data_IF_588194464460
#
_entry.id   IF_588194464460
#
_cell.length_a   1.000
_cell.length_b   1.000
_cell.length_c   1.000
_cell.angle_alpha   90.00
_cell.angle_beta   90.00
_cell.angle_gamma   90.00
#
_symmetry.space_group_name_H-M   'P 1'
#
loop_
_entity.id
_entity.type
_entity.pdbx_description
1 polymer ?
#
# COMPACT_ATOMS: atom_id res chain seq x y z
N UNK A 1 -9.30 22.75 -1.62
CA UNK A 1 -8.35 22.51 -0.51
C UNK A 1 -6.83 22.76 -0.59
N UNK A 2 -6.27 23.16 -0.15
CA UNK A 2 -4.58 23.29 -0.39
C UNK A 2 -4.36 22.14 -0.15
N UNK A 3 -3.53 21.33 -1.37
CA UNK A 3 -2.96 20.45 -0.85
C UNK A 3 -1.77 20.27 -0.04
N UNK A 4 -1.70 19.49 0.80
CA UNK A 4 -0.63 19.08 2.04
C UNK A 4 0.78 18.98 1.85
N UNK A 5 1.65 19.94 2.14
CA UNK A 5 2.79 19.38 1.90
C UNK A 5 3.46 18.18 1.98
N UNK A 6 3.56 17.44 0.90
CA UNK A 6 4.03 15.81 1.20
C UNK A 6 3.18 14.82 1.44
N UNK A 7 1.63 14.95 1.18
CA UNK A 7 -0.14 14.76 0.60
C UNK A 7 0.37 13.65 1.85
N UNK A 8 0.39 13.72 3.45
CA UNK A 8 0.85 12.85 4.19
C UNK A 8 -1.28 13.18 4.52
N UNK A 9 -1.56 11.36 4.91
CA UNK A 9 -3.15 11.38 5.12
C UNK A 9 -3.13 9.55 6.41
N UNK A 10 -2.86 10.34 7.67
CA UNK A 10 -2.91 9.01 8.35
C UNK A 10 -4.21 7.89 8.28
N UNK A 11 -4.07 6.81 8.02
CA UNK A 11 -4.79 5.97 7.60
C UNK A 11 -6.16 5.52 8.91
N UNK A 12 -7.14 5.80 8.82
CA UNK A 12 -7.63 5.62 10.02
C UNK A 12 -8.02 3.94 10.29
N UNK A 13 -7.79 3.46 11.69
CA UNK A 13 -7.73 2.48 12.15
C UNK A 13 -9.01 1.24 11.04
N UNK A 14 -9.90 2.10 11.41
CA UNK A 14 -11.77 0.98 10.63
C UNK A 14 -11.16 1.21 8.79
N UNK A 15 -10.20 1.73 8.37
CA UNK A 15 -9.96 1.36 6.52
C UNK A 15 -8.67 0.19 6.79
N UNK A 16 -8.42 -0.03 8.19
CA UNK A 16 -7.29 -1.26 7.65
C UNK A 16 -7.86 -2.75 9.03
N UNK A 17 -8.24 -2.70 9.77
CA UNK A 17 -8.72 -3.82 10.19
C UNK A 17 -9.09 -4.75 9.83
N UNK A 18 -10.00 -5.09 8.59
CA UNK A 18 -10.95 -5.78 8.24
C UNK A 18 -9.79 -6.67 7.35
N UNK A 19 -9.12 -5.50 6.55
CA UNK A 19 -8.14 -6.03 5.94
C UNK A 19 -6.93 -6.91 6.19
N UNK A 20 -6.56 -6.70 7.61
CA UNK A 20 -5.48 -7.18 8.25
C UNK A 20 -6.40 -8.84 8.54
N UNK A 21 -7.25 -8.83 9.23
CA UNK A 21 -7.74 -10.53 9.54
C UNK A 21 -8.10 -11.26 8.05
N UNK A 22 -8.02 -10.58 7.20
CA UNK A 22 -7.99 -11.39 5.84
C UNK A 22 -6.61 -11.84 5.52
N UNK A 23 -5.76 -11.09 5.51
CA UNK A 23 -4.28 -11.26 4.86
C UNK A 23 -3.68 -12.27 6.01
N UNK A 24 -2.88 -13.34 5.54
CA UNK A 24 -2.29 -14.29 6.58
C UNK A 24 -1.17 -14.01 5.77
N UNK A 25 0.14 -13.18 6.29
CA UNK A 25 1.19 -12.99 6.04
C UNK A 25 2.44 -14.19 6.24
N UNK A 26 2.91 -14.84 5.70
CA UNK A 26 4.40 -15.70 5.87
C UNK A 26 5.33 -14.98 6.80
N UNK A 27 6.36 -15.87 7.16
CA UNK A 27 6.92 -15.76 8.07
C UNK A 27 8.21 -14.46 8.01
N UNK A 28 8.30 -13.02 8.39
CA UNK A 28 9.21 -12.61 7.65
C UNK A 28 9.32 -11.34 8.65
N UNK A 29 9.17 -9.75 7.91
CA UNK A 29 8.99 -8.36 8.53
C UNK A 29 7.87 -8.04 7.80
N UNK A 30 7.49 -6.86 8.38
CA UNK A 30 6.09 -5.83 8.00
C UNK A 30 7.40 -4.50 7.42
N UNK A 31 6.69 -3.81 6.19
CA UNK A 31 7.39 -2.67 5.87
C UNK A 31 6.12 -1.84 5.28
N UNK A 32 6.34 -0.62 6.24
CA UNK A 32 5.82 0.16 5.89
C UNK A 32 6.49 1.68 4.64
N UNK A 33 6.93 1.10 3.71
CA UNK A 33 7.35 2.24 2.52
C UNK A 33 7.19 4.10 2.69
N UNK A 34 5.94 4.25 3.53
CA UNK A 34 5.35 5.69 3.93
C UNK A 34 4.84 5.85 4.82
N UNK A 35 5.31 5.49 5.93
CA UNK A 35 5.16 5.49 7.31
C UNK A 35 4.45 6.37 8.33
N UNK A 36 4.33 7.84 7.70
CA UNK A 36 3.79 8.81 8.66
C UNK A 36 4.08 9.09 9.70
N UNK A 37 2.96 8.96 10.65
CA UNK A 37 2.86 8.90 11.77
C UNK A 37 2.39 7.57 12.49
N UNK A 38 2.88 6.20 11.58
CA UNK A 38 2.96 4.95 11.57
C UNK A 38 2.02 4.27 12.29
N UNK A 39 0.62 5.06 11.43
CA UNK A 39 -0.84 4.40 11.82
C UNK A 39 -0.86 2.58 11.15
N UNK A 40 -0.20 2.69 10.30
CA UNK A 40 -0.46 1.08 9.18
C UNK A 40 0.71 0.42 9.87
N UNK A 41 1.43 0.83 10.28
CA UNK A 41 2.14 -0.13 11.03
C UNK A 41 1.77 -0.37 12.94
N UNK A 42 1.29 0.37 13.72
CA UNK A 42 0.28 0.27 14.64
C UNK A 42 -0.86 -1.17 14.47
N UNK A 43 -0.97 -0.87 13.96
CA UNK A 43 -2.68 -1.61 13.18
C UNK A 43 -1.83 -2.94 13.03
N UNK A 44 -0.87 -2.94 11.58
CA UNK A 44 -0.19 -4.42 11.52
C UNK A 44 0.58 -5.20 12.38
N UNK A 45 0.90 -4.16 13.08
CA UNK A 45 1.85 -4.81 14.33
C UNK A 45 0.98 -5.07 16.00
N UNK A 46 -0.44 -5.23 16.09
CA UNK A 46 -1.51 -5.57 16.37
C UNK A 46 -2.07 -6.61 16.55
N UNK A 47 -2.17 -6.93 15.17
CA UNK A 47 -2.95 -8.03 14.50
C UNK A 47 -1.27 -8.90 14.26
N UNK A 48 -0.14 -8.70 14.09
CA UNK A 48 0.43 -9.92 13.27
C UNK A 48 1.99 -9.69 14.41
N UNK A 49 2.64 -10.68 14.80
CA UNK A 49 3.72 -10.73 15.68
C UNK A 49 4.65 -10.95 14.14
N UNK A 50 5.62 -10.17 13.73
CA UNK A 50 6.08 -10.45 12.54
C UNK A 50 7.88 -10.89 13.23
N UNK A 51 8.56 -12.28 13.46
CA UNK A 51 9.17 -12.89 13.58
C UNK A 51 10.38 -11.76 13.53
N UNK A 52 10.46 -11.05 12.32
CA UNK A 52 11.76 -10.18 12.01
C UNK A 52 11.64 -9.02 12.28
N UNK A 53 10.25 -8.42 13.19
CA UNK A 53 10.15 -7.35 13.32
C UNK A 53 9.18 -6.46 12.07
N UNK A 54 9.98 -5.37 12.08
CA UNK A 54 9.75 -4.14 11.28
C UNK A 54 10.29 -3.35 10.30
N UNK A 55 9.81 -2.88 9.22
CA UNK A 55 10.91 -1.89 8.34
C UNK A 55 9.45 -0.64 8.42
N UNK A 56 9.73 0.51 9.13
CA UNK A 56 9.01 1.68 8.42
C UNK A 56 9.94 2.82 7.82
N UNK A 57 9.88 3.36 7.16
CA UNK A 57 9.93 4.08 6.22
C UNK A 57 9.44 5.15 6.06
N UNK A 58 10.32 6.83 6.00
CA UNK A 58 9.63 8.18 6.06
C UNK A 58 10.81 8.82 5.30
N UNK A 59 10.26 9.93 4.52
CA UNK A 59 10.71 10.73 3.92
C UNK A 59 10.87 12.49 4.93
N UNK A 60 9.74 12.71 5.29
CA UNK A 60 9.18 14.13 6.42
C UNK A 60 9.85 13.52 7.80
N UNK A 61 10.86 14.08 8.25
CA UNK A 61 11.10 14.14 9.63
C UNK A 61 10.62 15.12 10.47
N UNK A 62 9.47 15.42 10.12
CA UNK A 62 8.16 16.15 11.36
C UNK A 62 7.04 14.92 11.29
N UNK A 63 7.31 13.84 11.02
CA UNK A 63 6.05 12.78 11.37
C UNK A 63 7.28 12.05 12.70
N UNK A 64 6.86 12.06 13.62
CA UNK A 64 7.21 11.02 14.71
C UNK A 64 6.80 9.86 15.52
N UNK A 65 6.63 9.13 14.89
CA UNK A 65 5.86 7.79 14.84
C UNK A 65 6.66 7.26 15.95
N UNK A 66 6.26 6.33 16.51
CA UNK A 66 6.19 5.80 18.34
C UNK A 66 7.46 4.14 17.87
N UNK A 67 7.60 4.20 16.48
CA UNK A 67 8.51 3.01 15.93
C UNK A 67 9.93 3.73 15.36
N UNK A 68 10.85 2.66 15.73
CA UNK A 68 12.24 2.81 15.01
C UNK A 68 11.74 3.21 13.09
N UNK A 69 11.94 4.59 13.02
CA UNK A 69 12.25 5.08 11.45
C UNK A 69 13.38 4.81 11.01
N UNK A 70 13.18 4.26 9.44
CA UNK A 70 14.23 5.00 8.63
C UNK A 70 14.31 6.11 7.54
N UNK A 71 14.64 7.16 7.94
CA UNK A 71 14.23 8.73 7.66
C UNK A 71 14.89 8.59 6.20
N UNK A 72 14.10 8.04 5.07
CA UNK A 72 14.48 8.35 3.63
C UNK A 72 13.52 8.10 2.44
N UNK A 73 14.13 8.51 1.58
CA UNK A 73 12.92 8.84 0.24
C UNK A 73 12.70 7.15 -0.40
N UNK A 74 11.92 6.26 -0.09
CA UNK A 74 11.83 4.78 -0.46
C UNK A 74 12.13 4.38 -1.72
N UNK A 75 11.90 5.86 -2.57
CA UNK A 75 12.19 5.63 -4.07
C UNK A 75 13.42 5.63 -4.47
N UNK A 76 14.11 6.05 -3.84
CA UNK A 76 15.77 6.00 -4.18
C UNK A 76 16.53 5.03 -3.54
N UNK A 77 15.88 4.46 -2.43
CA UNK A 77 16.54 3.28 -1.83
C UNK A 77 17.06 2.30 -2.62
N UNK A 78 18.17 1.72 -2.58
CA UNK A 78 18.24 0.85 -3.23
C UNK A 78 17.23 -0.56 -2.71
N UNK A 79 17.12 -1.61 -3.69
CA UNK A 79 16.16 -3.10 -3.45
C UNK A 79 16.55 -3.56 -2.85
N UNK A 80 15.38 -4.32 -1.68
CA UNK A 80 15.70 -4.98 -0.35
C UNK A 80 16.14 -6.50 -1.37
N UNK A 81 17.38 -6.87 -0.56
CA UNK A 81 17.71 -7.91 -0.29
C UNK A 81 17.15 -9.24 0.44
N UNK A 82 16.35 -8.87 1.12
CA UNK A 82 15.69 -9.62 2.12
C UNK A 82 13.93 -9.02 2.20
N UNK A 83 13.15 -10.18 0.55
CA UNK A 83 11.74 -9.04 0.55
C UNK A 83 10.78 -9.42 2.03
N UNK A 84 10.01 -7.89 2.21
CA UNK A 84 9.32 -8.63 3.40
C UNK A 84 8.40 -9.67 3.18
N UNK A 85 7.64 -10.03 4.70
CA UNK A 85 6.39 -11.03 4.57
C UNK A 85 5.35 -9.91 3.71
N UNK A 86 5.18 -8.73 4.34
CA UNK A 86 4.50 -7.90 4.11
C UNK A 86 4.55 -6.30 3.47
N UNK A 87 4.28 -6.02 2.76
CA UNK A 87 4.13 -4.44 2.31
C UNK A 87 2.61 -3.89 2.64
N UNK A 88 2.38 -2.82 3.51
CA UNK A 88 1.43 -2.48 3.90
C UNK A 88 1.80 -0.85 3.38
N UNK A 89 1.21 -0.28 2.62
CA UNK A 89 1.09 1.28 2.69
C UNK A 89 -0.02 2.06 2.29
N UNK A 90 0.09 3.48 2.48
CA UNK A 90 -0.66 4.33 2.09
C UNK A 90 -0.12 5.39 1.30
N UNK A 91 0.37 5.15 0.11
CA UNK A 91 1.62 5.82 -0.25
C UNK A 91 1.49 7.74 -0.50
N UNK A 92 1.93 8.59 -1.19
CA UNK A 92 1.92 9.76 -1.67
C UNK A 92 0.69 9.16 -2.49
N UNK A 93 -0.55 9.73 -3.13
CA UNK A 93 -1.04 9.95 -4.26
C UNK A 93 -0.80 10.44 -5.35
N UNK A 94 0.42 11.27 -5.25
CA UNK A 94 1.50 11.72 -6.68
C UNK A 94 2.25 10.64 -6.75
N UNK A 95 2.38 10.14 -6.54
CA UNK A 95 3.75 8.89 -6.42
C UNK A 95 3.22 7.39 -6.05
N UNK A 96 2.08 7.51 -6.26
CA UNK A 96 1.60 5.92 -5.51
C UNK A 96 1.69 5.06 -6.92
N UNK A 97 1.59 5.14 -7.97
CA UNK A 97 2.39 4.09 -9.22
C UNK A 97 3.92 3.80 -9.24
N UNK A 98 4.92 4.95 -8.61
CA UNK A 98 5.94 4.68 -8.74
C UNK A 98 5.92 3.64 -7.22
N UNK A 99 5.31 4.12 -6.02
CA UNK A 99 5.31 2.81 -4.48
C UNK A 99 4.80 2.10 -5.13
N UNK A 100 4.02 1.91 -5.70
CA UNK A 100 3.29 0.68 -5.95
C UNK A 100 4.22 -0.42 -6.90
N UNK A 101 4.97 0.31 -7.83
CA UNK A 101 5.82 -0.43 -8.48
C UNK A 101 7.01 -0.79 -8.20
N UNK A 102 7.52 -0.18 -7.09
CA UNK A 102 8.57 -0.57 -6.55
C UNK A 102 8.36 -1.37 -5.57
N UNK A 103 7.53 -1.41 -4.46
CA UNK A 103 7.13 -2.97 -4.06
C UNK A 103 6.95 -4.07 -4.80
N UNK A 104 6.04 -4.37 -5.82
CA UNK A 104 6.19 -4.91 -6.52
C UNK A 104 7.66 -5.61 -6.87
N UNK A 105 8.41 -4.51 -7.82
CA UNK A 105 9.86 -5.29 -7.30
C UNK A 105 10.37 -5.89 -6.64
N UNK A 106 9.78 -5.29 -5.74
CA UNK A 106 11.02 -5.86 -4.28
C UNK A 106 10.26 -6.67 -4.00
N UNK A 107 9.19 -7.36 -4.35
CA UNK A 107 8.02 -8.65 -3.43
C UNK A 107 8.97 -10.29 -3.59
N UNK A 108 9.10 -10.55 -3.16
CA UNK A 108 9.59 -12.09 -3.21
C UNK A 108 8.53 -13.38 -3.42
N UNK A 109 8.50 -14.62 -3.18
CA UNK A 109 7.30 -15.50 -3.52
C UNK A 109 6.17 -15.25 -2.67
N UNK A 110 6.67 -15.15 -1.42
CA UNK A 110 5.75 -15.40 -0.12
C UNK A 110 5.39 -13.93 0.16
N UNK A 111 5.77 -12.68 -0.84
CA UNK A 111 5.20 -11.56 -0.19
C UNK A 111 4.16 -11.00 -0.21
N UNK A 112 2.89 -10.56 0.55
CA UNK A 112 2.10 -9.46 -0.07
C UNK A 112 2.19 -8.33 -0.17
N UNK A 113 1.52 -7.35 -0.92
CA UNK A 113 2.04 -6.63 -0.85
C UNK A 113 0.49 -5.89 -0.93
N UNK A 114 0.19 -4.80 -0.33
CA UNK A 114 -1.17 -3.84 0.28
C UNK A 114 -1.14 -2.81 0.22
N UNK A 115 -1.85 -2.14 -0.81
CA UNK A 115 -1.71 -0.64 -1.02
C UNK A 115 -3.38 0.23 -1.53
N UNK A 116 -3.15 1.19 -0.13
CA UNK A 116 -4.43 1.87 -0.16
C UNK A 116 -4.11 3.24 -1.38
N UNK A 117 -5.29 2.78 -1.82
CA UNK A 117 -5.26 3.97 -3.08
C UNK A 117 -7.04 4.10 -3.39
N UNK A 118 -7.04 5.42 -3.69
CA UNK A 118 -7.99 5.98 -4.48
C UNK A 118 -8.88 4.95 -5.81
N UNK A 119 -9.97 4.75 -5.56
CA UNK A 119 -11.12 4.20 -6.32
C UNK A 119 -10.68 4.53 -8.43
N UNK A 120 -10.38 6.20 -8.34
CA UNK A 120 -9.96 6.43 -9.61
C UNK A 120 -8.79 6.14 -9.75
N UNK A 121 -7.57 5.96 -9.37
CA UNK A 121 -6.63 5.02 -9.66
C UNK A 121 -6.69 3.92 -10.59
N UNK A 122 -7.82 3.46 -10.81
CA UNK A 122 -8.00 2.36 -11.58
C UNK A 122 -8.20 2.81 -13.17
N UNK A 123 -9.00 4.14 -13.28
CA UNK A 123 -10.12 4.55 -14.22
C UNK A 123 -8.90 5.49 -15.18
N UNK A 124 -7.81 5.26 -14.89
CA UNK A 124 -6.79 6.16 -16.33
C UNK A 124 -6.05 5.46 -17.21
N UNK A 125 -6.20 6.59 -18.40
CA UNK A 125 -6.09 5.92 -19.56
C UNK A 125 -3.90 5.85 -19.66
N UNK A 126 -3.56 7.16 -18.38
CA UNK A 126 -2.19 6.75 -18.80
C UNK A 126 -1.54 5.56 -17.83
N UNK A 127 -2.35 4.92 -17.03
CA UNK A 127 -2.35 3.72 -16.40
C UNK A 127 -2.36 2.57 -16.94
N UNK A 128 -3.72 2.45 -17.95
CA UNK A 128 -3.88 1.50 -18.57
C UNK A 128 -2.82 0.35 -18.86
N UNK A 129 -1.66 0.60 -19.08
CA UNK A 129 -0.56 -0.11 -19.48
C UNK A 129 0.53 -0.26 -18.60
N UNK A 130 0.28 0.38 -17.68
CA UNK A 130 0.95 -0.39 -16.45
C UNK A 130 0.07 -1.24 -15.45
N UNK A 131 -0.82 -0.87 -15.54
CA UNK A 131 -2.40 -2.49 -15.02
C UNK A 131 -2.28 -3.50 -15.98
N UNK A 132 -1.67 -3.31 -17.26
CA UNK A 132 -1.69 -4.63 -18.44
C UNK A 132 -0.83 -5.64 -17.16
N UNK A 133 0.28 -5.14 -16.81
CA UNK A 133 1.35 -5.37 -16.63
C UNK A 133 1.10 -5.93 -14.89
N UNK A 134 0.26 -4.96 -13.88
CA UNK A 134 0.04 -5.25 -12.52
C UNK A 134 -0.83 -5.20 -12.14
N UNK A 135 -1.55 -6.14 -12.71
CA UNK A 135 -2.92 -6.50 -11.70
C UNK A 135 -3.36 -6.75 -10.10
N UNK A 136 -3.65 -6.68 -9.54
CA UNK A 136 -3.85 -6.57 -8.07
C UNK A 136 -4.61 -8.48 -8.06
N UNK A 137 -4.48 -9.07 -7.44
CA UNK A 137 -4.95 -10.65 -6.74
C UNK A 137 -6.30 -10.38 -6.23
N UNK A 138 -6.50 -9.30 -5.68
CA UNK A 138 -8.09 -8.70 -5.41
C UNK A 138 -7.92 -7.19 -4.74
N UNK A 139 -9.00 -6.85 -4.46
CA UNK A 139 -9.67 -5.18 -4.48
C UNK A 139 -10.65 -5.53 -3.43
N UNK A 140 -10.24 -4.70 -2.48
CA UNK A 140 -11.57 -4.52 -1.51
C UNK A 140 -11.83 -2.99 -1.31
N UNK A 141 -13.02 -2.66 -1.65
CA UNK A 141 -13.35 -1.29 -1.41
C UNK A 141 -13.93 -0.76 -0.43
N UNK A 142 -13.77 0.32 0.41
CA UNK A 142 -13.71 0.13 1.27
C UNK A 142 -15.26 0.79 1.24
N UNK A 143 -16.41 0.65 2.32
CA UNK A 143 -17.49 0.72 2.15
C UNK A 143 -17.91 2.21 3.13
N UNK A 144 -16.90 3.25 3.87
CA UNK A 144 -16.79 4.17 3.97
C UNK A 144 -15.94 4.75 3.89
N UNK A 145 -15.79 6.03 3.27
CA UNK A 145 -14.15 7.44 2.90
C UNK A 145 -14.14 7.52 3.92
N UNK A 146 -12.71 7.11 4.21
CA UNK A 146 -11.82 7.29 5.42
C UNK A 146 -11.89 9.33 5.61
N UNK A 147 -11.66 9.13 7.17
CA UNK A 147 -11.52 10.54 7.69
C UNK A 147 -9.90 10.67 8.32
N UNK A 148 -9.23 11.39 7.34
CA UNK A 148 -7.99 10.88 7.01
C UNK A 148 -7.35 12.80 8.15
N UNK A 149 -8.44 14.08 8.49
CA UNK A 149 -7.94 14.56 9.24
C UNK A 149 -8.55 14.65 10.92
N UNK A 150 -9.41 13.22 11.02
CA UNK A 150 -9.41 13.15 12.54
C UNK A 150 -10.72 14.16 13.03
N UNK A 151 -11.01 15.19 11.98
CA UNK A 151 -11.89 16.05 12.56
C UNK A 151 -13.72 15.55 11.68
N UNK A 152 -13.67 14.31 11.97
CA UNK A 152 -14.97 13.51 11.36
C UNK A 152 -15.34 13.51 9.93
N UNK A 153 -15.02 14.64 9.23
CA UNK A 153 -15.33 14.92 7.35
C UNK A 153 -14.49 13.89 6.85
N UNK A 154 -15.27 13.09 6.18
CA UNK A 154 -14.53 12.18 5.29
C UNK A 154 -14.01 12.43 3.95
N UNK A 155 -13.16 12.22 2.96
CA UNK A 155 -12.53 12.59 1.69
C UNK A 155 -13.79 12.56 0.96
N UNK A 156 -13.53 13.45 -0.18
CA UNK A 156 -14.47 13.41 -1.72
C UNK A 156 -14.39 11.86 -2.66
N UNK A 157 -12.98 11.35 -1.63
CA UNK A 157 -13.02 10.13 -2.82
C UNK A 157 -13.45 8.95 -2.13
N UNK A 158 -13.97 7.66 -2.63
CA UNK A 158 -13.82 6.27 -2.78
C UNK A 158 -12.05 5.80 -2.39
N UNK A 159 -12.06 4.44 -1.55
CA UNK A 159 -10.49 4.23 -1.69
C UNK A 159 -10.59 2.61 -1.99
N UNK A 160 -9.75 1.94 -2.00
CA UNK A 160 -9.53 0.65 -2.26
C UNK A 160 -8.49 0.35 -1.59
N UNK A 161 -8.27 -1.04 -0.77
CA UNK A 161 -6.71 -1.69 -1.02
C UNK A 161 -6.58 -2.69 -2.15
N UNK A 162 -5.75 -2.88 -3.19
CA UNK A 162 -5.30 -3.34 -3.88
C UNK A 162 -4.05 -4.80 -3.60
N UNK A 163 -4.48 -5.82 -3.58
CA UNK A 163 -3.57 -6.74 -3.17
C UNK A 163 -3.04 -7.36 -3.91
N UNK A 164 -1.60 -7.96 -3.97
CA UNK A 164 -0.82 -8.37 -4.49
C UNK A 164 -0.41 -9.71 -3.59
N UNK A 165 -0.18 -10.78 -4.25
CA UNK A 165 0.21 -12.15 -3.39
C UNK A 165 1.75 -12.26 -4.41
N UNK A 166 2.73 -12.63 -3.91
CA UNK A 166 3.84 -13.26 -4.01
C UNK A 166 4.42 -12.49 -5.66
N UNK A 167 5.58 -13.04 -6.07
CA UNK A 167 6.49 -13.15 -7.42
C UNK A 167 5.21 -13.88 -8.40
N UNK A 168 4.96 -13.28 -9.85
CA UNK A 168 4.21 -14.47 -10.82
C UNK A 168 5.17 -15.16 -11.11
N UNK A 169 4.15 -16.84 -11.22
CA UNK A 169 5.46 -17.90 -11.03
C UNK A 169 4.44 -18.78 -11.76
N UNK A 170 5.11 -20.03 -12.16
CA UNK A 170 3.89 -21.14 -13.05
C UNK A 170 2.88 -21.45 -12.20
N UNK A 171 2.97 -22.21 -10.70
CA UNK A 171 2.26 -22.33 -9.59
C UNK A 171 1.50 -20.67 -9.02
N UNK A 172 1.65 -19.31 -9.45
CA UNK A 172 1.35 -18.30 -9.16
C UNK A 172 0.94 -17.57 -9.92
N UNK A 173 0.30 -17.32 -10.81
CA UNK A 173 0.47 -16.98 -12.20
C UNK A 173 -0.24 -15.56 -12.73
N UNK A 174 -0.10 -14.68 -13.26
CA UNK A 174 -0.61 -13.15 -12.81
C UNK A 174 -1.95 -13.32 -13.07
N UNK A 175 -3.01 -12.81 -12.22
CA UNK A 175 -4.27 -12.53 -12.40
C UNK A 175 -4.55 -11.81 -13.83
N UNK A 176 -5.61 -13.06 -14.11
CA UNK A 176 -6.89 -11.72 -15.45
C UNK A 176 -7.08 -10.99 -15.76
N UNK A 177 -7.19 -10.33 -15.94
CA UNK A 177 -8.13 -8.71 -16.11
C UNK A 177 -9.47 -8.88 -16.54
N UNK A 178 -10.42 -8.85 -15.01
CA UNK A 178 -11.76 -9.44 -15.64
C UNK A 178 -12.44 -8.29 -15.88
N UNK A 179 -11.72 -6.91 -16.39
CA UNK A 179 -12.49 -5.53 -15.92
C UNK A 179 -11.94 -4.18 -17.44
N UNK A 180 -11.05 -4.48 -17.88
CA UNK A 180 -10.44 -3.77 -18.56
C UNK A 180 -11.45 -3.69 -20.00
N UNK A 181 -12.16 -3.07 -20.08
CA UNK A 181 -12.69 -2.51 -21.70
C UNK A 181 -11.88 -1.57 -22.19
N UNK A 182 -11.05 -1.63 -23.88
CA UNK A 182 -10.75 -0.62 -24.17
C UNK A 182 -11.76 0.17 -24.76
N UNK A 183 -11.88 1.47 -24.08
CA UNK A 183 -13.02 1.86 -24.33
C UNK A 183 -13.16 2.24 -25.36
N UNK A 184 -13.67 2.35 -26.32
CA UNK A 184 -13.21 2.86 -28.30
C UNK A 184 -13.17 4.27 -28.07
N UNK A 185 -12.06 4.54 -29.28
CA UNK A 185 -11.95 5.75 -29.80
C UNK A 185 -13.12 6.91 -29.29
#
# INVERSE_FOLDING_TARGET
MTRRENDHYPTPPAAVDELLKELNPAWGYVCDPAAGDGALLDAALAEYTPERGYLAIEVDRAHKPPHYVLYADYLTLPPSVDPPALFICNPPYALAQEFVTKMLAERGPDTIVAALLRLGFLGSRKRHEWWKENHPHAIRILSKRPSFTGDGKTDNSEYMWAIWFGRPSADNPRPRPLWWYAGGA
#
